data_IF_813747341110
#
_entry.id   IF_813747341110
#
_cell.length_a   1.000
_cell.length_b   1.000
_cell.length_c   1.000
_cell.angle_alpha   90.00
_cell.angle_beta   90.00
_cell.angle_gamma   90.00
#
_symmetry.space_group_name_H-M   'P 1'
#
loop_
_entity.id
_entity.type
_entity.pdbx_description
1 polymer ?
#
# COMPACT_ATOMS: atom_id res chain seq x y z
N UNK A 1 10.36 -18.51 0.82
CA UNK A 1 9.43 -18.11 1.85
C UNK A 1 8.22 -17.24 1.28
N UNK A 2 6.89 -17.23 1.94
CA UNK A 2 5.93 -15.81 1.78
C UNK A 2 6.41 -14.86 2.63
N UNK A 3 6.32 -13.64 1.82
CA UNK A 3 6.76 -12.30 2.94
C UNK A 3 5.27 -11.11 2.73
N UNK A 4 5.14 -11.40 4.18
CA UNK A 4 4.23 -10.58 4.53
C UNK A 4 4.41 -9.01 4.49
N UNK A 5 3.95 -8.29 4.24
CA UNK A 5 3.98 -6.51 4.68
C UNK A 5 2.75 -5.78 5.49
N UNK A 6 3.50 -5.48 6.37
CA UNK A 6 2.91 -4.52 7.18
C UNK A 6 2.84 -3.17 6.98
N UNK A 7 1.62 -2.66 6.95
CA UNK A 7 1.67 -1.13 7.00
C UNK A 7 1.13 -0.45 7.84
N UNK A 8 2.01 0.90 8.17
CA UNK A 8 1.46 1.89 9.40
C UNK A 8 0.12 2.77 8.49
N UNK A 9 -0.26 3.00 9.28
CA UNK A 9 -1.42 4.05 9.16
C UNK A 9 -1.60 5.15 10.36
N UNK A 10 -1.92 6.51 9.91
CA UNK A 10 -2.23 7.41 11.01
C UNK A 10 -1.57 8.42 11.10
N UNK A 11 -2.44 9.55 11.64
CA UNK A 11 -1.87 11.20 11.84
C UNK A 11 -0.55 11.56 11.75
N UNK A 12 0.47 12.52 10.91
CA UNK A 12 1.29 13.13 11.16
C UNK A 12 1.98 12.86 12.82
N UNK A 13 3.12 13.07 12.94
CA UNK A 13 3.79 13.37 14.89
C UNK A 13 3.33 12.17 15.79
N UNK A 14 1.81 11.46 15.17
CA UNK A 14 1.67 9.97 15.95
C UNK A 14 2.89 9.17 16.10
N UNK A 15 3.70 9.28 15.88
CA UNK A 15 4.97 8.61 15.94
C UNK A 15 5.36 7.10 15.26
N UNK A 16 4.45 7.26 14.01
CA UNK A 16 4.61 5.93 13.13
C UNK A 16 6.16 5.51 12.86
N UNK A 17 7.16 6.62 12.47
CA UNK A 17 8.42 6.48 12.47
C UNK A 17 9.24 5.97 13.27
N UNK A 18 9.18 6.57 14.34
CA UNK A 18 9.60 6.19 16.18
C UNK A 18 9.14 4.94 16.47
N UNK A 19 7.69 4.65 16.35
CA UNK A 19 7.42 3.23 16.56
C UNK A 19 8.14 1.88 15.37
N UNK A 20 8.17 2.14 14.55
CA UNK A 20 8.84 1.34 13.01
C UNK A 20 10.54 1.51 13.47
N UNK A 21 11.05 2.46 14.35
CA UNK A 21 12.71 2.49 14.97
C UNK A 21 12.62 1.24 15.85
N UNK A 22 11.09 1.67 17.11
CA UNK A 22 11.26 0.69 18.33
C UNK A 22 11.28 -0.55 17.80
N UNK A 23 10.47 -1.30 16.85
CA UNK A 23 10.48 -2.32 16.49
C UNK A 23 11.38 -3.05 15.43
N UNK A 24 12.13 -2.25 14.64
CA UNK A 24 13.08 -3.03 13.30
C UNK A 24 14.10 -2.01 13.83
N UNK A 25 14.64 -1.27 14.76
CA UNK A 25 15.98 -0.79 15.01
C UNK A 25 16.55 0.47 13.58
N UNK A 26 15.84 0.06 12.53
CA UNK A 26 15.87 1.34 11.20
C UNK A 26 15.27 2.08 11.65
N UNK A 27 15.83 3.45 11.23
CA UNK A 27 15.07 4.52 10.87
C UNK A 27 14.80 4.81 9.58
N UNK A 28 13.23 5.15 9.18
CA UNK A 28 13.29 4.91 7.72
C UNK A 28 12.75 6.13 7.02
N UNK A 29 13.33 7.18 8.42
CA UNK A 29 13.29 8.78 7.43
C UNK A 29 14.81 9.23 7.00
N UNK A 30 14.88 8.60 5.76
CA UNK A 30 16.15 9.04 4.96
C UNK A 30 16.58 9.96 4.28
N UNK A 31 15.62 10.64 3.88
CA UNK A 31 15.83 11.61 2.62
C UNK A 31 16.03 12.79 4.05
N UNK A 32 17.19 13.89 3.27
CA UNK A 32 17.42 15.31 3.90
C UNK A 32 16.13 15.94 4.33
N UNK A 33 15.44 15.60 3.40
CA UNK A 33 14.03 16.78 3.40
C UNK A 33 13.07 16.74 4.36
N UNK A 34 13.15 14.92 4.86
CA UNK A 34 12.18 14.27 6.27
C UNK A 34 13.06 14.76 7.40
N UNK A 35 14.68 14.57 7.39
CA UNK A 35 15.18 14.82 8.86
C UNK A 35 14.84 16.33 9.34
N UNK A 36 15.08 17.00 8.17
CA UNK A 36 15.24 18.60 8.39
C UNK A 36 13.53 19.48 8.60
N UNK A 37 12.78 18.13 8.30
CA UNK A 37 11.28 18.46 8.51
C UNK A 37 10.46 17.99 9.73
N UNK A 38 11.22 16.71 9.78
CA UNK A 38 10.95 15.70 11.29
C UNK A 38 9.55 15.34 10.59
N UNK A 39 9.57 14.98 9.34
CA UNK A 39 7.86 14.35 8.62
C UNK A 39 8.73 13.20 7.81
N UNK A 40 7.67 12.18 7.67
CA UNK A 40 8.36 11.59 6.36
C UNK A 40 7.28 11.79 5.44
N UNK A 41 8.00 11.73 3.82
CA UNK A 41 7.39 12.33 2.84
C UNK A 41 7.28 11.05 2.05
N UNK A 42 8.29 10.04 1.44
CA UNK A 42 8.42 8.91 0.91
C UNK A 42 7.76 7.80 1.72
N UNK A 43 7.86 6.75 1.38
CA UNK A 43 7.37 5.45 1.82
C UNK A 43 8.64 4.97 2.36
N UNK A 44 9.00 4.57 3.57
CA UNK A 44 10.25 3.90 4.53
C UNK A 44 9.72 2.91 4.55
N UNK A 45 11.24 1.57 4.10
CA UNK A 45 10.91 0.70 4.66
C UNK A 45 12.06 -0.10 5.66
N UNK A 46 10.97 -0.89 6.33
CA UNK A 46 12.08 -1.56 7.86
C UNK A 46 12.26 -3.01 7.18
N UNK A 47 12.79 -4.06 8.36
CA UNK A 47 12.72 -5.35 8.42
C UNK A 47 12.48 -5.70 9.53
N UNK A 48 11.24 -6.52 9.52
CA UNK A 48 11.30 -6.84 11.08
C UNK A 48 11.95 -8.30 11.22
N UNK A 49 12.17 -9.16 10.54
CA UNK A 49 12.33 -9.97 10.30
C UNK A 49 12.48 -10.49 8.61
N UNK A 50 13.21 -11.47 8.36
CA UNK A 50 13.61 -11.93 6.48
C UNK A 50 12.11 -12.16 5.94
N UNK A 51 11.11 -12.17 6.79
CA UNK A 51 9.97 -12.36 6.36
C UNK A 51 9.12 -11.25 6.47
N UNK A 52 9.20 -10.25 7.32
CA UNK A 52 8.34 -9.44 7.24
C UNK A 52 8.81 -7.96 7.44
N UNK A 53 8.34 -7.26 6.34
CA UNK A 53 8.53 -6.03 5.83
C UNK A 53 7.78 -5.00 6.45
N UNK A 54 7.75 -3.88 7.34
CA UNK A 54 6.86 -2.72 7.17
C UNK A 54 7.08 -1.59 6.86
N UNK A 55 5.97 -0.79 5.89
CA UNK A 55 6.18 -0.07 5.06
C UNK A 55 6.10 1.03 6.35
N UNK A 56 6.37 1.97 6.34
CA UNK A 56 6.05 3.19 6.75
C UNK A 56 5.74 4.26 6.18
N UNK A 57 4.54 4.29 6.07
CA UNK A 57 3.91 5.90 5.21
C UNK A 57 3.69 7.00 5.71
N UNK A 58 3.63 8.19 5.15
CA UNK A 58 3.40 9.60 5.54
C UNK A 58 2.13 9.72 5.71
N UNK A 59 2.35 10.43 6.92
CA UNK A 59 0.70 11.17 7.83
C UNK A 59 0.38 12.27 7.18
N UNK A 60 0.90 12.76 6.45
CA UNK A 60 0.10 13.91 6.13
C UNK A 60 -0.20 13.99 4.60
N UNK A 61 -1.72 14.67 4.49
CA UNK A 61 -2.64 14.48 3.63
C UNK A 61 -2.08 14.71 1.95
N UNK A 62 -1.08 16.22 2.07
CA UNK A 62 -0.55 15.87 0.48
C UNK A 62 0.07 14.45 0.23
N UNK A 63 0.84 13.93 1.20
CA UNK A 63 1.57 12.89 0.88
C UNK A 63 0.56 11.14 0.67
N UNK A 64 -0.71 11.19 0.72
CA UNK A 64 -1.64 10.66 0.47
C UNK A 64 -1.88 9.39 -0.76
N UNK A 65 -1.44 10.02 -1.60
CA UNK A 65 -1.27 9.16 -2.72
C UNK A 65 0.23 8.07 -2.77
N UNK A 66 1.28 8.61 -2.10
CA UNK A 66 2.56 7.77 -1.91
C UNK A 66 1.51 6.98 -0.37
N UNK A 67 1.01 6.78 0.03
CA UNK A 67 0.29 5.61 0.91
C UNK A 67 -0.33 5.04 0.83
N UNK A 68 -1.56 5.57 -0.07
CA UNK A 68 -2.31 4.76 -1.65
C UNK A 68 -1.32 3.65 -2.25
N UNK A 69 -0.25 3.87 -2.85
CA UNK A 69 0.68 3.30 -3.66
C UNK A 69 1.46 2.14 -2.71
N UNK A 70 1.76 2.47 -1.47
CA UNK A 70 2.18 1.59 -0.57
C UNK A 70 1.74 0.23 -0.07
N UNK A 71 0.21 0.46 0.27
CA UNK A 71 -1.03 0.21 1.03
C UNK A 71 -1.28 -1.04 -0.07
N UNK A 72 -1.23 -0.86 -1.36
CA UNK A 72 -1.70 -1.96 -2.33
C UNK A 72 -1.11 -3.20 -2.45
N UNK A 73 -0.11 -3.37 -1.73
CA UNK A 73 0.46 -4.93 -1.02
C UNK A 73 0.75 -5.32 0.65
N UNK A 74 -0.30 -4.79 1.21
CA UNK A 74 -0.05 -4.49 2.83
C UNK A 74 -1.01 -5.95 2.99
N UNK A 75 -0.55 -6.37 3.72
CA UNK A 75 -1.68 -7.85 4.38
C UNK A 75 -1.84 -7.44 5.66
N UNK A 76 -1.29 -6.69 6.51
CA UNK A 76 -1.59 -6.39 8.31
C UNK A 76 -1.69 -4.77 8.01
N UNK A 77 -2.23 -4.47 8.91
CA UNK A 77 -2.57 -3.06 9.09
C UNK A 77 -2.27 -2.47 10.38
N UNK A 78 -1.16 -1.47 10.73
CA UNK A 78 -0.86 -1.15 12.07
C UNK A 78 -1.54 0.75 11.77
N UNK A 79 -2.43 0.92 12.60
CA UNK A 79 -3.07 2.26 12.99
C UNK A 79 -2.37 2.83 14.22
N UNK A 80 -1.71 3.77 13.76
CA UNK A 80 -1.32 4.70 15.20
C UNK A 80 -1.80 5.96 15.53
N UNK A 81 -2.02 5.37 16.94
CA UNK A 81 -2.69 7.01 17.12
C UNK A 81 -2.56 7.03 18.81
N UNK A 82 -1.89 8.92 18.54
CA UNK A 82 -1.50 9.59 19.89
C UNK A 82 -2.56 9.77 20.85
N UNK A 83 -2.10 9.47 22.09
CA UNK A 83 -2.79 9.09 23.15
C UNK A 83 -3.18 10.87 23.38
N UNK A 84 -2.08 11.40 23.50
CA UNK A 84 -2.43 13.48 23.71
C UNK A 84 -3.53 13.95 22.83
N UNK A 85 -2.83 13.66 21.39
CA UNK A 85 -4.29 14.01 20.14
C UNK A 85 -5.60 13.52 19.97
N UNK A 86 -5.49 12.01 20.46
CA UNK A 86 -6.88 11.12 19.96
C UNK A 86 -6.86 11.02 18.31
N UNK A 87 -7.64 10.75 18.34
CA UNK A 87 -8.76 10.55 16.74
C UNK A 87 -8.82 12.01 15.83
N UNK A 88 -7.93 12.01 14.97
CA UNK A 88 -7.66 13.13 13.85
C UNK A 88 -8.03 12.64 12.61
N UNK A 89 -8.50 13.92 11.73
CA UNK A 89 -8.79 13.62 10.50
C UNK A 89 -8.36 12.44 9.55
N UNK A 90 -7.20 12.68 9.52
CA UNK A 90 -6.37 11.76 8.69
C UNK A 90 -6.34 10.20 9.21
N UNK A 91 -6.34 9.87 10.60
CA UNK A 91 -6.37 9.00 11.27
C UNK A 91 -7.84 7.98 10.18
N UNK A 92 -9.16 8.80 10.24
CA UNK A 92 -10.19 8.04 9.70
C UNK A 92 -10.11 8.04 8.15
N UNK A 93 -9.69 8.68 7.64
CA UNK A 93 -8.65 8.68 6.17
C UNK A 93 -8.03 7.91 5.76
N UNK A 94 -6.78 7.41 6.60
CA UNK A 94 -5.71 6.28 6.77
C UNK A 94 -6.71 5.17 6.61
N UNK A 95 -8.14 5.13 7.47
CA UNK A 95 -8.10 3.92 8.33
C UNK A 95 -9.04 3.42 7.08
N UNK A 96 -9.61 4.33 6.34
CA UNK A 96 -10.52 4.45 5.22
C UNK A 96 -9.90 3.52 3.81
N UNK A 97 -8.70 3.97 3.81
CA UNK A 97 -7.57 3.44 3.01
C UNK A 97 -7.24 2.07 3.39
N UNK A 98 -6.86 1.38 4.33
CA UNK A 98 -6.68 0.82 4.56
C UNK A 98 -7.67 -0.56 4.55
N UNK A 99 -8.91 -0.34 4.72
CA UNK A 99 -10.29 -0.50 4.55
C UNK A 99 -10.54 -0.91 3.52
N UNK A 100 -9.98 -0.33 2.51
CA UNK A 100 -9.87 -0.39 0.83
C UNK A 100 -9.12 -1.85 0.52
N UNK A 101 -8.34 -2.15 1.20
CA UNK A 101 -7.34 -2.80 0.85
C UNK A 101 -7.57 -4.46 1.24
N UNK A 102 -7.06 -5.73 0.46
CA UNK A 102 -7.27 -6.88 1.33
C UNK A 102 -6.00 -7.28 2.50
N UNK A 103 -6.62 -6.15 3.31
CA UNK A 103 -5.92 -6.33 4.63
C UNK A 103 -6.68 -7.40 5.33
N UNK A 104 -5.88 -8.61 6.06
CA UNK A 104 -6.13 -9.96 6.49
C UNK A 104 -6.55 -9.23 8.03
N UNK A 105 -5.48 -8.58 8.50
CA UNK A 105 -5.66 -8.36 10.26
C UNK A 105 -4.98 -7.38 11.01
N UNK A 106 -4.45 -6.95 11.62
CA UNK A 106 -3.82 -5.13 12.28
C UNK A 106 -4.47 -5.13 13.79
N UNK A 107 -3.78 -4.48 13.86
CA UNK A 107 -3.48 -3.90 15.59
C UNK A 107 -3.89 -2.41 15.49
N UNK A 108 -4.22 -1.61 16.57
CA UNK A 108 -4.09 -0.29 16.56
C UNK A 108 -3.00 -0.20 18.19
N UNK A 109 -2.12 0.72 17.29
CA UNK A 109 -0.90 1.12 18.75
C UNK A 109 -1.97 2.36 19.07
N UNK A 110 -1.81 2.79 20.46
CA UNK A 110 -1.98 3.85 20.99
C UNK A 110 -0.40 4.27 21.80
N UNK A 111 0.28 5.34 21.33
CA UNK A 111 1.58 5.81 21.35
C UNK A 111 1.15 7.10 22.17
N UNK A 112 2.76 7.73 22.83
CA UNK A 112 2.64 9.09 23.51
C UNK A 112 1.94 8.94 24.92
N UNK A 113 2.03 7.56 25.37
CA UNK A 113 1.07 7.75 26.77
C UNK A 113 1.64 7.83 27.84
N UNK A 114 2.69 8.02 27.66
CA UNK A 114 3.87 8.69 28.94
C UNK A 114 3.66 10.57 28.76
N UNK A 115 2.71 10.68 28.05
CA UNK A 115 2.97 12.24 27.88
C UNK A 115 1.68 12.71 28.61
N UNK A 116 0.35 12.13 28.55
CA UNK A 116 -0.71 11.77 29.59
C UNK A 116 -0.77 11.18 30.60
N UNK A 117 -1.30 12.68 31.90
CA UNK A 117 -1.09 11.79 33.01
C UNK A 117 -2.57 11.81 33.51
N UNK A 118 -3.65 10.90 32.52
CA UNK A 118 -4.82 11.14 33.00
C UNK A 118 -5.35 9.74 32.14
N UNK A 119 -5.02 8.94 32.97
CA UNK A 119 -5.72 7.48 32.82
C UNK A 119 -6.87 7.98 32.34
N UNK A 120 -7.95 8.45 32.72
CA UNK A 120 -9.40 8.71 32.23
C UNK A 120 -9.53 8.79 31.03
N UNK A 121 -8.68 9.96 30.25
CA UNK A 121 -8.35 9.93 29.36
C UNK A 121 -8.27 9.31 28.11
N UNK A 122 -7.15 8.15 28.59
CA UNK A 122 -6.47 7.33 28.16
C UNK A 122 -7.91 6.54 27.29
N UNK A 123 -8.14 5.47 28.33
CA UNK A 123 -9.54 5.05 28.61
C UNK A 123 -10.90 5.00 27.50
N UNK A 124 -11.02 6.80 27.45
CA UNK A 124 -11.64 7.53 26.25
C UNK A 124 -11.30 7.29 24.90
N UNK A 125 -10.28 7.66 24.92
CA UNK A 125 -9.26 7.38 23.80
C UNK A 125 -9.67 6.08 22.76
N UNK A 126 -9.52 5.17 23.94
CA UNK A 126 -9.42 3.56 23.50
C UNK A 126 -10.52 3.33 23.17
N UNK A 127 -12.20 3.84 24.00
CA UNK A 127 -13.39 3.76 23.45
C UNK A 127 -13.32 4.08 22.59
N UNK A 128 -13.38 5.35 21.65
CA UNK A 128 -13.65 5.96 21.29
C UNK A 128 -13.08 5.05 19.57
N UNK A 129 -11.75 5.17 19.72
CA UNK A 129 -11.07 3.85 18.88
C UNK A 129 -11.69 2.67 18.44
N UNK A 130 -12.24 1.96 19.75
CA UNK A 130 -12.76 0.81 19.42
C UNK A 130 -14.24 0.91 18.95
N UNK A 131 -14.81 2.27 18.89
CA UNK A 131 -16.10 2.64 18.58
C UNK A 131 -15.54 2.88 16.56
N UNK A 132 -14.69 3.57 16.17
CA UNK A 132 -13.87 3.63 14.83
C UNK A 132 -13.60 2.21 13.87
N UNK A 133 -13.00 1.53 14.94
CA UNK A 133 -12.58 0.36 13.79
C UNK A 133 -14.13 -0.29 14.25
N UNK A 134 -14.72 -0.62 14.67
CA UNK A 134 -15.90 -1.70 14.71
C UNK A 134 -16.33 -1.80 13.05
N UNK A 135 -16.88 -1.60 12.63
CA UNK A 135 -17.07 -1.38 11.24
C UNK A 135 -16.35 -2.01 9.92
N UNK A 136 -14.60 -1.69 10.71
CA UNK A 136 -13.96 -1.50 9.49
C UNK A 136 -12.91 -3.51 9.39
N UNK A 137 -11.84 -3.38 8.29
CA UNK A 137 -10.87 -4.28 8.49
C UNK A 137 -10.18 -4.75 9.73
N UNK A 138 -10.21 -3.59 10.72
CA UNK A 138 -9.68 -3.88 11.75
C UNK A 138 -10.76 -4.02 13.27
N UNK A 139 -12.04 -4.65 12.60
CA UNK A 139 -12.96 -4.79 14.09
C UNK A 139 -12.32 -6.25 14.51
N UNK A 140 -12.24 -5.73 16.31
CA UNK A 140 -12.06 -6.56 16.97
C UNK A 140 -10.54 -6.55 16.95
N UNK A 141 -9.69 -5.75 16.41
CA UNK A 141 -8.05 -5.68 16.64
C UNK A 141 -7.79 -5.30 17.82
N UNK A 142 -6.41 -5.81 18.77
CA UNK A 142 -6.37 -5.17 19.79
C UNK A 142 -5.98 -3.80 19.68
N UNK A 143 -5.94 -3.34 20.90
CA UNK A 143 -5.34 -1.55 21.11
C UNK A 143 -3.77 -1.90 22.13
N UNK A 144 -2.98 -1.35 21.58
CA UNK A 144 -1.29 -1.68 22.31
C UNK A 144 -1.09 -0.63 22.82
N UNK A 145 -1.38 -0.06 24.11
CA UNK A 145 -0.46 1.30 24.55
C UNK A 145 1.10 1.05 24.43
N UNK A 146 1.53 2.01 24.09
CA UNK A 146 3.37 2.22 23.82
C UNK A 146 3.75 3.44 24.41
N UNK A 147 4.85 3.46 24.79
CA UNK A 147 5.76 4.35 24.74
C UNK A 147 6.96 3.79 24.24
N UNK A 148 7.07 4.85 23.14
CA UNK A 148 8.03 4.48 22.10
C UNK A 148 9.80 5.20 22.55
N UNK A 149 9.75 5.58 23.44
CA UNK A 149 11.00 6.24 24.14
C UNK A 149 11.79 5.11 25.38
N UNK A 150 10.91 4.83 26.44
CA UNK A 150 11.20 3.72 27.10
C UNK A 150 11.14 2.37 26.34
N UNK A 151 10.24 1.81 25.10
CA UNK A 151 10.75 0.90 24.94
C UNK A 151 8.91 -0.16 25.17
N UNK A 152 8.39 0.21 26.67
CA UNK A 152 6.69 -0.13 26.92
C UNK A 152 6.06 -0.55 25.79
N UNK A 153 5.82 -1.51 25.94
CA UNK A 153 4.48 -1.66 24.62
C UNK A 153 4.95 -2.47 23.47
N UNK A 154 6.28 -2.06 23.09
CA UNK A 154 6.77 -2.60 22.07
C UNK A 154 6.85 -3.94 21.70
N UNK A 155 7.67 -5.08 22.50
CA UNK A 155 7.14 -6.42 22.58
C UNK A 155 6.02 -7.29 22.66
N UNK A 156 4.84 -6.39 23.34
CA UNK A 156 3.42 -7.14 22.84
C UNK A 156 2.77 -6.65 21.58
N UNK A 157 3.61 -5.51 20.99
CA UNK A 157 3.19 -5.11 19.64
C UNK A 157 3.85 -6.05 18.69
N UNK A 158 5.28 -6.15 18.47
CA UNK A 158 5.87 -7.26 18.12
C UNK A 158 5.59 -8.78 17.75
N UNK A 159 5.25 -9.21 19.69
CA UNK A 159 4.32 -10.73 19.48
C UNK A 159 3.21 -10.50 18.62
N UNK A 160 1.94 -9.89 18.89
CA UNK A 160 1.23 -9.79 17.65
C UNK A 160 1.49 -9.56 16.39
N UNK A 161 2.21 -9.19 15.84
CA UNK A 161 2.54 -9.03 14.47
C UNK A 161 3.20 -10.05 14.10
N UNK A 162 3.96 -11.14 14.62
CA UNK A 162 4.36 -11.81 14.31
C UNK A 162 3.35 -13.26 14.49
N UNK A 163 2.67 -12.98 15.14
CA UNK A 163 1.41 -14.25 15.39
C UNK A 163 0.05 -13.89 14.11
N UNK A 164 -0.19 -12.72 14.01
CA UNK A 164 -0.95 -12.30 13.07
C UNK A 164 -0.21 -12.40 11.17
N UNK A 165 1.07 -12.67 11.08
CA UNK A 165 1.48 -12.61 10.38
C UNK A 165 1.41 -14.39 9.67
N UNK A 166 1.16 -14.80 10.80
CA UNK A 166 0.81 -16.36 10.73
C UNK A 166 0.02 -17.17 10.32
N UNK A 167 -0.77 -16.24 10.46
CA UNK A 167 -2.50 -16.43 9.98
C UNK A 167 -2.74 -15.68 8.49
N UNK A 168 -1.72 -14.88 7.83
CA UNK A 168 -2.36 -14.24 6.70
C UNK A 168 -2.05 -15.13 5.36
N UNK A 169 -2.74 -15.27 4.58
CA UNK A 169 -2.52 -16.70 3.83
C UNK A 169 -2.79 -15.10 2.52
N UNK A 170 -1.69 -15.46 1.86
CA UNK A 170 -1.57 -14.92 0.30
C UNK A 170 -2.13 -15.74 -0.96
N UNK A 171 -3.21 -15.33 -1.50
CA UNK A 171 -3.60 -15.62 -2.13
C UNK A 171 -2.06 -15.32 -3.81
N UNK A 172 -1.85 -16.39 -4.01
CA UNK A 172 -1.01 -16.35 -5.38
C UNK A 172 -2.46 -16.15 -6.51
N UNK A 173 -2.15 -14.76 -7.13
CA UNK A 173 -3.37 -14.73 -8.16
C UNK A 173 -2.95 -15.07 -9.64
N UNK A 174 -1.53 -15.20 -9.85
CA UNK A 174 -0.96 -15.26 -11.13
C UNK A 174 0.45 -16.17 -11.25
N UNK A 175 0.62 -17.24 -11.94
CA UNK A 175 2.12 -17.59 -11.88
C UNK A 175 2.91 -16.76 -12.53
N UNK A 176 2.56 -15.63 -13.06
CA UNK A 176 3.16 -14.54 -14.24
C UNK A 176 3.67 -13.42 -13.15
N UNK A 177 4.72 -13.57 -13.58
CA UNK A 177 5.69 -12.30 -12.82
C UNK A 177 4.37 -11.13 -13.16
N UNK A 178 4.41 -10.12 -11.78
CA UNK A 178 4.20 -8.62 -12.33
C UNK A 178 4.88 -8.03 -10.92
N UNK A 179 5.16 -6.55 -11.34
CA UNK A 179 5.61 -5.71 -10.58
C UNK A 179 5.79 -4.22 -10.44
N UNK A 180 4.91 -3.68 -9.61
CA UNK A 180 4.99 -2.00 -9.94
C UNK A 180 6.09 -1.39 -9.47
N UNK A 181 6.45 -0.34 -10.24
CA UNK A 181 7.94 0.74 -10.14
C UNK A 181 7.17 1.59 -9.16
N UNK A 182 7.88 1.56 -8.12
CA UNK A 182 7.64 2.75 -6.87
C UNK A 182 8.85 3.66 -7.08
N UNK A 183 10.33 3.39 -7.38
CA UNK A 183 11.39 4.43 -7.57
C UNK A 183 12.15 3.83 -8.85
N UNK A 184 13.11 5.05 -9.15
CA UNK A 184 13.51 4.26 -11.02
C UNK A 184 15.37 5.01 -10.44
N UNK A 185 15.96 4.90 -10.26
CA UNK A 185 17.91 5.46 -10.38
C UNK A 185 18.36 4.49 -11.26
N UNK A 186 19.64 5.46 -11.72
CA UNK A 186 20.76 5.59 -12.39
C UNK A 186 21.66 4.94 -11.35
N UNK A 187 22.59 4.47 -11.97
CA UNK A 187 23.90 4.15 -10.98
C UNK A 187 24.92 4.07 -11.94
N UNK A 188 25.94 4.53 -11.64
CA UNK A 188 27.19 4.73 -12.65
C UNK A 188 27.41 3.65 -12.65
N UNK A 189 27.79 2.97 -13.85
CA UNK A 189 28.36 1.75 -14.42
C UNK A 189 27.28 0.49 -14.19
N UNK A 190 25.96 0.65 -13.90
CA UNK A 190 24.96 -0.56 -13.70
C UNK A 190 24.21 0.05 -14.18
N UNK A 191 23.53 1.46 -14.95
CA UNK A 191 22.44 1.34 -15.93
C UNK A 191 21.36 1.85 -15.08
N UNK A 192 20.58 1.22 -15.59
CA UNK A 192 18.81 1.75 -15.13
C UNK A 192 18.48 0.43 -13.96
N UNK A 193 17.93 1.05 -12.57
CA UNK A 193 17.83 0.54 -11.47
C UNK A 193 16.33 0.13 -10.85
N UNK A 194 14.96 -0.11 -10.99
CA UNK A 194 13.96 0.22 -10.56
C UNK A 194 13.59 -0.39 -9.35
N UNK A 195 13.01 -0.31 -8.45
CA UNK A 195 12.44 -0.47 -7.16
C UNK A 195 11.14 -1.10 -7.10
N UNK A 196 10.26 -1.98 -6.47
CA UNK A 196 9.10 -2.36 -6.06
C UNK A 196 9.02 -3.59 -5.21
N UNK A 197 7.70 -4.05 -5.10
CA UNK A 197 7.16 -4.89 -4.62
C UNK A 197 6.83 -5.83 -5.45
N UNK A 198 6.96 -7.32 -5.78
CA UNK A 198 6.54 -8.36 -6.34
C UNK A 198 4.65 -8.60 -5.86
N UNK A 199 4.40 -8.80 -6.95
CA UNK A 199 2.79 -8.54 -6.73
C UNK A 199 2.31 -9.94 -6.93
N UNK A 200 2.80 -10.50 -8.12
CA UNK A 200 2.90 -12.12 -8.89
C UNK A 200 3.89 -13.01 -8.91
N UNK A 201 3.65 -14.38 -9.54
CA UNK A 201 4.73 -14.85 -10.15
C UNK A 201 6.22 -14.92 -9.49
N UNK A 202 7.55 -15.04 -10.33
CA UNK A 202 8.59 -15.26 -9.86
C UNK A 202 9.38 -14.78 -10.36
N UNK A 203 10.51 -13.99 -10.65
CA UNK A 203 11.54 -13.28 -11.28
C UNK A 203 13.01 -14.02 -11.02
N UNK A 204 13.71 -14.39 -11.92
CA UNK A 204 15.15 -14.73 -11.96
C UNK A 204 15.89 -13.87 -13.10
N UNK A 205 17.57 -13.94 -12.54
CA UNK A 205 18.24 -13.13 -13.08
C UNK A 205 18.62 -14.00 -14.79
N UNK A 206 18.41 -12.82 -15.55
CA UNK A 206 18.44 -13.19 -17.05
C UNK A 206 16.85 -13.22 -17.57
N UNK A 207 15.95 -13.14 -16.69
CA UNK A 207 14.57 -12.97 -17.76
C UNK A 207 14.41 -12.68 -18.50
N UNK A 208 13.26 -12.42 -19.13
CA UNK A 208 13.47 -11.25 -19.93
C UNK A 208 11.29 -10.56 -19.68
N UNK A 209 11.54 -9.49 -19.32
CA UNK A 209 10.54 -8.72 -19.00
C UNK A 209 9.83 -7.27 -20.31
N UNK A 210 8.75 -7.07 -20.09
CA UNK A 210 7.92 -5.56 -20.42
C UNK A 210 7.96 -4.74 -19.94
N UNK A 211 8.39 -3.73 -19.80
CA UNK A 211 7.75 -2.47 -19.34
C UNK A 211 6.99 -1.67 -19.89
N UNK A 212 5.94 -1.44 -19.40
CA UNK A 212 4.33 -1.15 -19.64
C UNK A 212 4.19 0.11 -18.61
N UNK A 213 3.46 0.98 -19.65
CA UNK A 213 2.73 1.00 -20.39
C UNK A 213 3.78 1.11 -21.94
N UNK A 214 5.09 1.54 -21.88
CA UNK A 214 5.46 2.05 -22.81
C UNK A 214 6.15 0.66 -23.96
N UNK A 215 6.04 -0.41 -23.60
CA UNK A 215 6.29 -1.55 -24.06
C UNK A 215 7.58 -1.87 -24.69
N UNK A 216 8.42 -1.24 -23.50
CA UNK A 216 10.06 -1.67 -24.18
C UNK A 216 10.42 -2.82 -22.73
N UNK A 217 11.28 -3.90 -24.09
CA UNK A 217 12.25 -4.73 -23.70
C UNK A 217 13.15 -4.78 -22.37
N UNK A 218 13.26 -6.03 -21.54
CA UNK A 218 14.42 -5.51 -20.85
C UNK A 218 14.86 -6.87 -20.53
N UNK A 219 15.68 -6.93 -20.12
CA UNK A 219 16.57 -8.42 -19.40
C UNK A 219 17.07 -8.10 -18.11
N UNK A 220 16.62 -8.60 -16.86
CA UNK A 220 17.65 -8.98 -15.45
C UNK A 220 18.75 -8.72 -15.37
N UNK A 221 19.39 -8.10 -15.13
CA UNK A 221 20.94 -8.60 -14.92
C UNK A 221 21.30 -8.75 -13.49
N UNK A 222 20.40 -8.49 -12.87
CA UNK A 222 20.76 -8.83 -11.14
C UNK A 222 19.73 -8.34 -10.10
N UNK A 223 19.28 -8.80 -9.60
CA UNK A 223 18.32 -8.56 -8.44
C UNK A 223 18.93 -8.68 -6.90
N UNK A 224 18.03 -8.02 -6.46
CA UNK A 224 18.57 -7.35 -4.88
C UNK A 224 17.15 -7.30 -3.44
N UNK A 225 17.91 -7.96 -2.90
CA UNK A 225 16.50 -7.71 -1.88
C UNK A 225 17.25 -7.59 -0.52
N UNK A 226 16.78 -7.42 0.57
CA UNK A 226 17.48 -6.76 2.17
C UNK A 226 18.80 -6.57 2.06
N UNK A 227 19.37 -5.82 1.03
CA UNK A 227 20.45 -5.21 0.77
C UNK A 227 21.40 -6.19 0.28
N UNK A 228 21.05 -7.65 -0.27
CA UNK A 228 22.02 -8.24 -0.67
C UNK A 228 21.51 -8.61 -2.33
N UNK A 229 22.26 -9.76 -2.77
CA UNK A 229 22.29 -10.01 -4.44
C UNK A 229 21.56 -11.14 -3.69
N UNK A 230 20.34 -12.01 -5.00
CA UNK A 230 19.62 -13.16 -5.07
C UNK A 230 19.54 -13.25 -6.30
N UNK A 231 19.29 -14.61 -6.43
CA UNK A 231 19.04 -15.24 -8.08
C UNK A 231 17.60 -15.31 -8.46
N UNK A 232 16.79 -15.07 -7.58
CA UNK A 232 15.56 -14.80 -7.56
C UNK A 232 14.57 -14.08 -6.58
N UNK A 233 13.42 -13.57 -6.64
CA UNK A 233 12.51 -12.95 -5.81
C UNK A 233 11.03 -13.75 -6.14
N UNK A 234 9.99 -13.65 -4.96
CA UNK A 234 8.81 -13.85 -5.25
C UNK A 234 7.93 -13.11 -4.58
N UNK A 235 6.84 -13.48 -4.73
CA UNK A 235 5.60 -12.70 -4.05
C UNK A 235 5.81 -11.66 -2.70
N UNK A 236 5.51 -10.40 -2.99
CA UNK A 236 5.69 -9.97 -1.58
C UNK A 236 7.44 -9.67 -1.44
N UNK A 237 8.03 -9.81 -1.56
CA UNK A 237 9.55 -9.16 -2.32
C UNK A 237 9.77 -7.81 -2.27
N UNK A 238 10.41 -7.19 -1.64
CA UNK A 238 11.05 -5.89 -1.73
C UNK A 238 12.07 -6.25 -2.75
N UNK A 239 12.05 -5.97 -4.42
CA UNK A 239 13.28 -6.37 -4.77
C UNK A 239 13.60 -4.81 -5.67
N UNK A 240 15.05 -4.54 -5.30
CA UNK A 240 15.53 -4.14 -6.77
C UNK A 240 16.96 -4.58 -8.18
N UNK A 241 15.86 -4.13 -8.96
CA UNK A 241 16.47 -4.62 -10.03
C UNK A 241 17.34 -3.86 -11.07
N UNK A 242 18.26 -4.44 -11.56
CA UNK A 242 19.13 -4.18 -12.66
C UNK A 242 18.82 -4.43 -13.81
N UNK A 243 18.38 -3.86 -14.80
CA UNK A 243 17.69 -3.42 -16.21
C UNK A 243 18.51 -3.48 -17.26
N UNK A 244 18.91 -4.54 -18.06
CA UNK A 244 19.57 -3.86 -19.35
C UNK A 244 18.60 -3.40 -20.23
N UNK A 245 19.27 -2.71 -21.59
CA UNK A 245 18.67 -1.99 -22.50
C UNK A 245 17.36 -1.25 -22.17
N UNK A 246 17.93 -0.78 -20.78
CA UNK A 246 16.74 0.50 -20.78
C UNK A 246 17.13 1.62 -20.57
N UNK A 247 16.59 3.02 -20.73
CA UNK A 247 16.73 3.98 -20.49
C UNK A 247 16.40 4.31 -19.62
N UNK A 248 17.15 5.55 -18.46
CA UNK A 248 15.95 5.98 -17.34
C UNK A 248 14.66 7.05 -17.53
N UNK A 249 15.06 7.20 -18.31
CA UNK A 249 13.62 8.05 -19.54
C UNK A 249 12.18 6.96 -19.95
N UNK A 250 12.41 5.65 -19.88
CA UNK A 250 11.42 5.46 -20.81
C UNK A 250 11.28 4.41 -19.40
N UNK A 251 11.69 4.22 -18.09
CA UNK A 251 10.98 4.37 -17.03
C UNK A 251 10.68 4.78 -16.01
N UNK A 252 9.61 4.99 -15.41
CA UNK A 252 9.32 5.80 -14.12
C UNK A 252 8.50 5.02 -13.25
N UNK A 253 8.02 5.80 -12.14
CA UNK A 253 6.49 5.61 -11.25
C UNK A 253 5.43 5.46 -11.65
N UNK A 254 4.88 3.79 -11.27
CA UNK A 254 3.76 3.70 -11.98
C UNK A 254 4.18 2.88 -13.31
N UNK A 255 5.03 2.56 -13.54
CA UNK A 255 5.77 1.59 -14.66
C UNK A 255 5.56 -0.08 -14.13
N UNK A 256 5.08 -1.04 -15.23
CA UNK A 256 4.61 -2.49 -14.45
C UNK A 256 6.09 -2.88 -15.21
N UNK A 257 6.68 -3.72 -14.75
CA UNK A 257 7.28 -4.83 -15.48
C UNK A 257 6.41 -6.09 -14.95
N UNK A 258 6.27 -6.69 -16.11
CA UNK A 258 5.64 -7.97 -16.24
C UNK A 258 6.15 -8.71 -17.25
N UNK A 259 6.39 -10.60 -17.33
CA UNK A 259 6.28 -11.46 -18.40
C UNK A 259 5.80 -10.70 -19.97
N UNK A 260 6.51 -10.91 -21.02
CA UNK A 260 6.27 -9.87 -22.11
C UNK A 260 4.72 -10.86 -22.54
N UNK A 261 3.52 -9.77 -23.00
CA UNK A 261 2.41 -10.21 -23.50
C UNK A 261 0.88 -10.51 -22.76
N UNK A 262 1.32 -10.16 -21.26
CA UNK A 262 0.50 -11.20 -20.20
C UNK A 262 -0.29 -9.81 -20.01
N UNK A 263 -0.19 -8.41 -20.05
CA UNK A 263 -0.57 -7.43 -19.53
C UNK A 263 -1.49 -6.25 -20.64
N UNK A 264 -2.30 -6.09 -20.58
CA UNK A 264 -3.44 -5.46 -21.31
C UNK A 264 -3.01 -4.35 -20.98
N UNK A 265 -2.58 -3.15 -21.67
CA UNK A 265 -2.32 -1.77 -22.07
C UNK A 265 -3.63 -1.07 -22.81
N UNK A 266 -4.72 0.05 -21.79
CA UNK A 266 -5.60 0.32 -22.55
C UNK A 266 -5.85 1.65 -22.06
N UNK A 267 -7.13 2.42 -22.50
CA UNK A 267 -6.82 4.19 -22.14
C UNK A 267 -8.33 3.96 -21.48
N UNK A 268 -9.34 2.16 -21.56
CA UNK A 268 -10.85 2.84 -20.60
C UNK A 268 -10.79 1.36 -20.13
N UNK A 269 -11.63 1.56 -18.79
CA UNK A 269 -11.26 0.38 -18.07
C UNK A 269 -12.84 0.85 -17.24
N UNK A 270 -13.52 -0.13 -17.57
CA UNK A 270 -15.05 -0.93 -16.40
C UNK A 270 -13.97 -0.77 -14.99
N UNK A 271 -14.91 -0.15 -14.20
CA UNK A 271 -14.72 0.02 -13.03
C UNK A 271 -16.07 0.06 -11.89
N UNK A 272 -16.14 -0.58 -10.83
CA UNK A 272 -17.42 -0.56 -9.59
C UNK A 272 -17.14 -0.08 -8.52
N UNK A 273 -17.55 1.21 -8.54
CA UNK A 273 -17.85 2.45 -7.41
C UNK A 273 -18.23 1.91 -6.43
N UNK A 274 -17.59 2.15 -5.68
CA UNK A 274 -18.11 1.68 -3.88
C UNK A 274 -18.01 3.39 -3.32
N UNK A 275 -19.26 4.44 -2.88
CA UNK A 275 -18.64 5.40 -2.10
C UNK A 275 -19.20 4.89 -0.54
N UNK A 276 -17.90 5.93 0.49
CA UNK A 276 -17.96 5.22 1.49
C UNK A 276 -19.31 6.21 2.21
N UNK A 277 -20.07 5.58 3.05
CA UNK A 277 -21.53 6.02 4.31
C UNK A 277 -20.66 7.34 4.65
N UNK A 278 -20.01 7.68 4.91
CA UNK A 278 -19.36 9.14 5.67
C UNK A 278 -18.60 10.18 4.85
N UNK A 279 -18.98 9.66 2.95
CA UNK A 279 -18.34 10.63 2.26
C UNK A 279 -19.23 11.84 1.96
N UNK A 280 -19.01 13.65 2.39
CA UNK A 280 -19.77 14.55 1.96
C UNK A 280 -19.12 14.62 0.17
N UNK A 281 -18.65 13.18 -0.48
CA UNK A 281 -18.47 13.69 -1.83
C UNK A 281 -19.66 12.84 -2.43
N UNK A 282 -19.97 13.30 -4.10
CA UNK A 282 -20.76 13.12 -4.57
C UNK A 282 -19.66 12.41 -6.20
N UNK A 283 -20.23 11.74 -6.67
CA UNK A 283 -19.48 11.71 -8.17
C UNK A 283 -20.48 11.55 -9.00
N UNK A 284 -20.23 12.80 -9.82
CA UNK A 284 -21.17 13.02 -10.74
C UNK A 284 -20.72 12.27 -12.52
N UNK A 285 -21.50 11.82 -13.78
CA UNK A 285 -21.22 11.60 -14.98
C UNK A 285 -20.34 12.97 -15.35
N UNK A 286 -19.52 12.28 -15.99
CA UNK A 286 -18.63 13.25 -16.52
C UNK A 286 -17.27 13.94 -15.95
N UNK A 287 -17.60 13.44 -14.46
CA UNK A 287 -16.55 14.11 -13.65
C UNK A 287 -15.37 13.52 -13.91
N UNK A 288 -13.71 14.60 -13.77
CA UNK A 288 -12.60 13.65 -13.69
C UNK A 288 -12.52 13.80 -11.90
N UNK A 289 -11.54 12.33 -12.53
CA UNK A 289 -11.02 12.01 -10.52
C UNK A 289 -10.25 11.37 -11.08
N UNK A 290 -9.35 11.21 -9.93
CA UNK A 290 -8.23 10.31 -9.53
C UNK A 290 -7.92 9.44 -9.44
N UNK A 291 -7.29 8.23 -10.03
CA UNK A 291 -7.56 6.73 -9.96
C UNK A 291 -5.64 6.56 -9.63
N UNK A 292 -5.43 6.06 -8.17
CA UNK A 292 -4.91 4.94 -8.30
C UNK A 292 -4.56 3.30 -8.16
N UNK A 293 -3.63 3.45 -9.39
CA UNK A 293 -3.43 1.57 -9.30
C UNK A 293 -1.97 0.95 -9.43
N UNK A 294 -1.90 0.14 -8.07
CA UNK A 294 -0.25 0.08 -7.69
C UNK A 294 0.47 1.01 -6.93
N UNK A 295 1.32 1.46 -7.99
CA UNK A 295 2.06 2.81 -7.70
C UNK A 295 1.68 3.78 -8.70
N UNK A 296 1.00 3.84 -9.52
CA UNK A 296 0.41 4.75 -10.71
C UNK A 296 -0.67 5.82 -10.26
N UNK A 297 -0.18 7.40 -10.51
CA UNK A 297 -1.38 8.14 -10.28
C UNK A 297 -2.24 8.03 -11.54
N UNK A 298 -3.16 8.38 -11.99
CA UNK A 298 -3.89 8.50 -13.62
C UNK A 298 -5.35 9.46 -12.87
N UNK A 299 -5.19 10.66 -14.46
CA UNK A 299 -6.38 11.33 -14.05
C UNK A 299 -7.31 10.34 -14.93
N UNK A 300 -8.97 10.53 -15.24
CA UNK A 300 -9.47 9.79 -15.60
C UNK A 300 -10.94 10.27 -15.88
N UNK A 301 -11.71 10.18 -16.34
CA UNK A 301 -13.33 10.50 -16.53
C UNK A 301 -14.22 9.86 -16.34
N UNK A 302 -15.07 9.99 -15.78
CA UNK A 302 -16.03 8.99 -15.45
C UNK A 302 -17.15 9.34 -16.08
N UNK A 303 -18.11 7.73 -16.76
CA UNK A 303 -18.96 7.55 -17.28
C UNK A 303 -19.95 6.84 -17.28
N UNK A 304 -21.17 7.15 -16.56
CA UNK A 304 -22.40 6.16 -15.88
C UNK A 304 -23.00 6.68 -16.56
N UNK A 305 -23.91 5.65 -16.64
CA UNK A 305 -25.52 5.95 -16.74
C UNK A 305 -26.87 7.09 -15.86
N UNK A 306 -26.23 6.53 -14.93
CA UNK A 306 -26.68 7.17 -13.48
C UNK A 306 -26.25 8.69 -13.42
N UNK A 307 -26.84 9.86 -13.35
CA UNK A 307 -26.26 11.40 -13.16
C UNK A 307 -25.15 11.78 -12.67
N UNK A 308 -25.18 10.94 -10.87
CA UNK A 308 -24.53 10.95 -10.18
C UNK A 308 -24.63 9.30 -8.99
N UNK A 309 -23.21 9.12 -8.66
CA UNK A 309 -22.72 8.07 -7.09
C UNK A 309 -22.96 9.29 -5.71
N UNK A 310 -23.98 8.98 -4.99
CA UNK A 310 -23.81 9.55 -3.53
C UNK A 310 -23.15 8.83 -2.62
N UNK A 311 -23.30 9.11 -1.21
CA UNK A 311 -22.53 8.02 -0.46
C UNK A 311 -23.15 6.92 -0.15
N UNK A 312 -22.76 5.66 0.18
CA UNK A 312 -23.45 4.63 0.53
C UNK A 312 -23.77 3.50 -0.95
N UNK A 313 -23.91 4.67 -1.83
CA UNK A 313 -24.26 4.04 -2.81
C UNK A 313 -22.77 3.44 -3.83
N UNK A 314 -23.03 2.23 -4.94
CA UNK A 314 -22.54 1.45 -5.56
C UNK A 314 -22.87 1.73 -6.99
N UNK A 315 -21.95 1.77 -7.87
CA UNK A 315 -22.77 1.55 -9.20
C UNK A 315 -20.91 0.59 -9.98
N UNK A 316 -21.33 0.41 -11.19
CA UNK A 316 -20.62 0.34 -12.61
C UNK A 316 -20.69 1.47 -13.08
N UNK A 317 -19.06 1.72 -13.62
CA UNK A 317 -18.81 2.70 -14.62
C UNK A 317 -18.24 2.35 -15.05
N UNK A 318 -17.84 3.40 -16.03
CA UNK A 318 -16.82 3.39 -17.30
C UNK A 318 -15.58 4.69 -17.26
N UNK A 319 -14.56 4.32 -16.79
CA UNK A 319 -13.46 5.48 -16.47
C UNK A 319 -12.48 5.37 -17.95
N UNK A 320 -12.58 6.57 -18.74
CA UNK A 320 -12.26 7.23 -19.70
C UNK A 320 -10.41 7.74 -19.03
N UNK A 321 -9.23 6.72 -19.16
CA UNK A 321 -8.06 7.20 -19.01
C UNK A 321 -6.72 8.75 -19.58
N UNK A 322 -6.50 9.32 -19.29
CA UNK A 322 -5.97 10.46 -19.97
C UNK A 322 -4.71 9.94 -20.56
N UNK A 323 -3.82 9.16 -19.84
CA UNK A 323 -2.68 8.42 -19.92
C UNK A 323 -3.06 6.33 -20.33
N UNK A 324 -2.13 6.28 -21.28
CA UNK A 324 -2.84 4.61 -21.16
C UNK A 324 -2.33 3.93 -20.05
N UNK A 325 -2.93 3.29 -19.50
CA UNK A 325 -2.98 2.27 -17.81
C UNK A 325 -2.80 0.40 -18.65
N UNK A 326 -1.37 0.17 -17.86
CA UNK A 326 -1.34 -1.59 -17.49
C UNK A 326 -2.32 -2.00 -16.67
N UNK A 327 -3.20 -2.65 -17.04
CA UNK A 327 -4.19 -2.93 -16.64
C UNK A 327 -4.16 -4.85 -16.41
N UNK A 328 -3.75 -5.78 -15.61
CA UNK A 328 -4.31 -7.19 -15.50
C UNK A 328 -5.42 -7.43 -15.99
N UNK A 329 -6.32 -8.43 -17.01
CA UNK A 329 -7.78 -8.06 -16.71
C UNK A 329 -8.40 -9.17 -15.63
N UNK A 330 -8.86 -8.18 -15.15
CA UNK A 330 -9.56 -8.23 -13.78
C UNK A 330 -8.37 -7.59 -12.90
N UNK A 331 -8.45 -6.55 -12.68
CA UNK A 331 -8.59 -5.55 -11.26
C UNK A 331 -9.06 -5.63 -10.44
N UNK A 332 -9.26 -6.38 -9.31
CA UNK A 332 -9.98 -6.22 -8.04
C UNK A 332 -9.11 -5.25 -6.92
N UNK A 333 -9.83 -4.08 -7.45
CA UNK A 333 -9.70 -2.75 -6.56
C UNK A 333 -10.49 -3.37 -5.04
N UNK A 334 -9.88 -3.75 -4.37
CA UNK A 334 -10.41 -4.89 -2.93
C UNK A 334 -12.06 -4.59 -3.39
N UNK A 335 -12.41 -5.92 -2.94
CA UNK A 335 -13.61 -6.42 -2.52
C UNK A 335 -13.44 -6.29 -1.40
N UNK A 336 -14.34 -6.02 -0.01
CA UNK A 336 -14.68 -6.95 1.23
C UNK A 336 -14.48 -8.48 0.80
N UNK A 337 -14.08 -9.25 1.82
CA UNK A 337 -14.10 -10.86 1.64
C UNK A 337 -16.00 -11.28 1.56
N UNK A 338 -16.63 -10.31 1.64
CA UNK A 338 -17.75 -10.50 1.50
C UNK A 338 -18.44 -10.67 0.01
N UNK A 339 -17.63 -10.22 -0.92
CA UNK A 339 -18.50 -9.79 -2.47
C UNK A 339 -17.61 -11.07 -3.44
N UNK A 340 -17.33 -12.25 -2.51
CA UNK A 340 -16.78 -13.19 -3.87
C UNK A 340 -17.44 -13.98 -4.78
N UNK A 341 -19.13 -13.64 -4.47
CA UNK A 341 -20.16 -14.44 -4.67
C UNK A 341 -20.57 -13.67 -6.46
N UNK A 342 -20.08 -12.67 -6.87
CA UNK A 342 -21.39 -12.07 -7.76
C UNK A 342 -20.06 -11.75 -9.14
N UNK A 343 -19.08 -12.15 -9.42
CA UNK A 343 -18.58 -11.62 -10.93
C UNK A 343 -18.20 -12.68 -11.78
N UNK A 344 -18.95 -13.56 -12.31
CA UNK A 344 -18.99 -13.82 -13.51
C UNK A 344 -19.59 -13.17 -13.97
N UNK A 345 -18.52 -12.65 -15.47
CA UNK A 345 -18.55 -12.04 -16.20
C UNK A 345 -19.50 -12.92 -17.63
N UNK A 346 -20.63 -12.70 -18.34
CA UNK A 346 -21.19 -13.81 -19.75
C UNK A 346 -19.77 -14.13 -20.76
N UNK A 347 -19.67 -14.61 -20.52
CA UNK A 347 -18.31 -14.93 -22.22
C UNK A 347 -19.06 -14.31 -23.23
N UNK A 348 -18.37 -13.65 -24.01
CA UNK A 348 -18.59 -13.35 -25.45
C UNK A 348 -19.53 -14.13 -26.08
N UNK A 349 -20.59 -13.30 -26.91
CA UNK A 349 -20.55 -13.21 -28.45
C UNK A 349 -19.67 -12.80 -28.87
#
# INVERSE_FOLDING_TARGET
>A
MQQIVIGTAGHIDHGKTALVKALTGTNTDQLAQEKARGMTIDLGFAYLNEQITIIDVPGHEKFIRNMAAGAANVHIGMLVVAADDGIMPQTKEHLQILDSFSIQGGLVVLTKVDIVNDEEWIDLVELELQALIKNTVLNGAPIIRVNNLTGDGIEAVKKHLLHTAKEVKIQIRSNEFRMHVDRVFSKKGFGTVVTGTVDSGELHVGDKLELLPNKVDAKVRGIQTHGGNVDSVGVGDRAALNLANVERTEVYRGTVLSNPGIIAVTKKVIAHIIMYPDTDWTIKNNQRIRLHIGTAEIMGKVSMATPKLKKGENGSVIIGLEISLSVACLLYTSPSPRDLSTSRMPSSA
#
